data_IF_223079923330
#
_entry.id   IF_223079923330
#
_cell.length_a   1.000
_cell.length_b   1.000
_cell.length_c   1.000
_cell.angle_alpha   90.00
_cell.angle_beta   90.00
_cell.angle_gamma   90.00
#
_symmetry.space_group_name_H-M   'P 1'
#
loop_
_entity.id
_entity.type
_entity.pdbx_description
1 polymer ?
#
# COMPACT_ATOMS: atom_id res chain seq x y z
N UNK A 1 65.00 76.37 56.41
CA UNK A 1 64.16 76.63 57.54
C UNK A 1 63.12 75.43 57.30
N UNK A 2 62.85 74.37 57.94
CA UNK A 2 63.20 73.29 58.63
C UNK A 2 62.52 72.01 58.39
N UNK A 3 62.99 70.94 58.31
CA UNK A 3 62.76 69.72 58.64
C UNK A 3 61.09 68.98 59.28
N UNK A 4 61.07 68.00 58.64
CA UNK A 4 61.31 66.42 59.39
C UNK A 4 61.18 65.56 58.51
N UNK A 5 62.35 65.07 58.00
CA UNK A 5 61.98 63.26 57.47
C UNK A 5 61.70 62.85 58.96
N UNK A 6 60.55 61.43 58.93
CA UNK A 6 60.59 60.81 60.49
C UNK A 6 60.24 59.45 59.12
N UNK A 7 61.04 58.87 58.75
CA UNK A 7 60.53 57.18 58.63
C UNK A 7 59.03 56.48 58.28
N UNK A 8 60.07 55.72 57.07
CA UNK A 8 59.28 54.92 56.80
C UNK A 8 59.34 53.49 57.55
N UNK A 9 58.30 53.71 57.68
CA UNK A 9 57.77 52.12 58.74
C UNK A 9 58.00 50.94 58.18
N UNK A 10 58.96 50.87 57.64
CA UNK A 10 58.82 48.90 56.43
C UNK A 10 58.12 47.96 57.81
N UNK A 11 57.34 47.85 58.03
CA UNK A 11 56.49 46.85 58.40
C UNK A 11 57.07 45.47 58.14
N UNK A 12 57.99 44.89 58.59
CA UNK A 12 59.11 43.71 58.30
C UNK A 12 58.22 42.69 59.57
N UNK A 13 57.24 41.66 58.55
CA UNK A 13 56.48 40.44 59.56
C UNK A 13 57.85 39.72 59.44
N UNK A 14 57.97 38.82 60.82
CA UNK A 14 58.58 38.07 61.26
C UNK A 14 58.93 36.68 60.12
N UNK A 15 59.91 36.78 59.33
CA UNK A 15 60.21 35.52 58.53
C UNK A 15 59.48 34.58 58.75
N UNK A 16 59.28 33.57 59.84
CA UNK A 16 58.36 32.25 59.96
C UNK A 16 56.75 32.62 59.41
N UNK A 17 56.63 34.01 59.70
CA UNK A 17 54.85 34.33 59.09
C UNK A 17 54.98 34.45 57.63
N UNK A 18 55.42 34.99 57.38
CA UNK A 18 55.84 35.69 55.62
C UNK A 18 55.88 34.16 55.04
N UNK A 19 56.81 32.84 55.70
CA UNK A 19 56.57 31.65 55.36
C UNK A 19 55.22 31.18 54.98
N UNK A 20 54.76 31.25 56.47
CA UNK A 20 53.39 30.31 56.81
C UNK A 20 52.39 30.83 55.87
N UNK A 21 52.43 32.17 55.55
CA UNK A 21 51.24 32.79 54.64
C UNK A 21 51.54 32.00 53.36
N UNK A 22 53.15 32.35 52.70
CA UNK A 22 53.06 31.64 51.66
C UNK A 22 52.73 30.18 50.85
N UNK A 23 52.86 28.96 52.55
CA UNK A 23 53.00 27.86 52.22
C UNK A 23 51.31 27.92 52.28
N UNK A 24 50.27 28.87 52.63
CA UNK A 24 48.77 28.65 52.94
C UNK A 24 48.60 29.14 51.14
N UNK A 25 48.79 29.91 50.55
CA UNK A 25 48.60 30.32 49.16
C UNK A 25 49.33 29.43 48.46
N UNK A 26 50.22 28.60 48.56
CA UNK A 26 50.52 27.11 47.42
C UNK A 26 49.47 26.49 47.05
N UNK A 27 48.96 26.32 48.66
CA UNK A 27 47.79 25.05 48.60
C UNK A 27 46.76 25.28 48.17
N UNK A 28 46.47 26.60 48.46
CA UNK A 28 45.37 27.05 47.53
C UNK A 28 45.01 26.79 46.73
N UNK A 29 46.32 27.30 45.53
CA UNK A 29 46.19 27.41 43.83
C UNK A 29 46.48 25.65 43.65
N UNK A 30 47.09 24.60 44.31
CA UNK A 30 47.23 23.61 44.13
C UNK A 30 46.26 23.14 44.31
N UNK A 31 45.14 23.85 45.09
CA UNK A 31 43.59 22.87 45.34
C UNK A 31 42.77 23.83 44.21
N UNK A 32 43.11 25.24 43.76
CA UNK A 32 42.24 25.13 42.90
C UNK A 32 42.62 24.74 41.38
N UNK A 33 44.01 23.99 40.82
CA UNK A 33 44.78 23.95 39.51
C UNK A 33 43.82 21.97 39.51
N UNK A 34 43.71 21.54 40.62
CA UNK A 34 43.26 19.97 40.40
C UNK A 34 41.67 19.74 40.70
N UNK A 35 41.07 21.24 41.38
CA UNK A 35 39.43 21.30 40.75
C UNK A 35 38.97 21.78 39.50
N UNK A 36 40.15 22.79 39.22
CA UNK A 36 40.00 23.24 37.82
C UNK A 36 40.24 22.29 36.66
N UNK A 37 41.37 21.00 37.13
CA UNK A 37 40.97 19.92 36.18
C UNK A 37 40.58 18.94 36.45
N UNK A 38 39.62 18.55 37.57
CA UNK A 38 38.71 17.74 37.61
C UNK A 38 37.19 18.34 37.01
N UNK A 39 36.51 19.10 37.67
CA UNK A 39 35.66 20.05 36.55
C UNK A 39 35.69 20.34 34.99
N UNK A 40 36.80 20.00 34.47
CA UNK A 40 36.90 20.13 32.94
C UNK A 40 36.82 19.17 32.88
N UNK A 41 37.47 17.88 33.15
CA UNK A 41 37.32 16.05 33.11
C UNK A 41 35.39 16.04 33.01
N UNK A 42 34.72 16.45 34.12
CA UNK A 42 33.60 16.43 34.18
C UNK A 42 32.39 16.64 32.98
N UNK A 43 33.03 17.67 32.82
CA UNK A 43 32.16 18.16 31.68
C UNK A 43 32.48 17.92 30.55
N UNK A 44 33.39 16.84 29.64
CA UNK A 44 34.04 16.34 29.01
C UNK A 44 32.91 15.00 29.00
N UNK A 45 33.08 14.50 30.06
CA UNK A 45 32.14 12.94 30.37
C UNK A 45 30.15 13.29 30.20
N UNK A 46 30.31 14.52 30.56
CA UNK A 46 28.81 14.86 30.43
C UNK A 46 29.03 15.07 28.60
N UNK A 47 29.52 15.57 28.36
CA UNK A 47 29.26 16.31 26.83
C UNK A 47 29.34 14.80 25.84
N UNK A 48 30.31 13.84 26.39
CA UNK A 48 30.17 12.35 25.99
C UNK A 48 28.61 11.64 26.20
N UNK A 49 27.95 11.59 27.43
CA UNK A 49 27.08 11.27 27.76
C UNK A 49 25.69 11.64 26.84
N UNK A 50 25.63 13.20 26.71
CA UNK A 50 24.76 13.73 25.99
C UNK A 50 24.86 13.28 24.44
N UNK A 51 26.10 13.58 23.89
CA UNK A 51 26.44 12.36 22.65
C UNK A 51 25.95 11.71 22.02
N UNK A 52 26.26 10.77 22.77
CA UNK A 52 25.77 9.26 23.11
C UNK A 52 24.18 9.34 22.62
N UNK A 53 23.82 10.03 23.88
CA UNK A 53 21.83 10.36 23.85
C UNK A 53 21.79 10.18 22.45
N UNK A 54 21.88 11.43 21.74
CA UNK A 54 21.68 12.23 21.01
C UNK A 54 21.95 11.22 19.71
N UNK A 55 23.00 10.55 19.49
CA UNK A 55 23.30 9.12 18.43
C UNK A 55 22.27 8.01 18.61
N UNK A 56 21.83 7.58 19.66
CA UNK A 56 21.13 6.56 20.17
C UNK A 56 19.32 7.40 19.45
N UNK A 57 18.94 8.46 20.15
CA UNK A 57 18.06 9.08 19.73
C UNK A 57 17.70 8.84 17.64
N UNK A 58 19.51 9.33 17.15
CA UNK A 58 18.52 9.13 15.48
C UNK A 58 18.76 7.80 14.90
N UNK A 59 19.53 7.23 15.63
CA UNK A 59 19.33 5.62 15.26
C UNK A 59 18.03 5.18 15.55
N UNK A 60 17.49 5.23 17.03
CA UNK A 60 16.14 5.07 17.17
C UNK A 60 14.97 5.40 16.04
N UNK A 61 15.35 6.81 16.09
CA UNK A 61 14.28 7.54 15.24
C UNK A 61 14.69 6.63 13.51
N UNK A 62 15.67 6.58 12.97
CA UNK A 62 15.68 6.19 11.64
C UNK A 62 15.12 4.56 11.52
N UNK A 63 15.10 4.03 12.67
CA UNK A 63 14.15 2.82 12.87
C UNK A 63 13.00 2.60 12.70
N UNK A 64 12.59 3.79 13.80
CA UNK A 64 11.03 3.97 13.48
C UNK A 64 10.62 4.46 12.16
N UNK A 65 10.87 5.20 11.87
CA UNK A 65 10.79 6.25 10.15
C UNK A 65 10.85 4.73 9.23
N UNK A 66 11.68 3.70 8.93
CA UNK A 66 11.67 2.82 8.07
C UNK A 66 10.25 1.74 8.51
N UNK A 67 10.44 1.87 9.84
CA UNK A 67 9.09 1.14 10.08
C UNK A 67 7.94 1.52 10.30
N UNK A 68 7.59 2.69 10.05
CA UNK A 68 6.22 3.32 9.97
C UNK A 68 6.19 3.51 8.80
N UNK A 69 7.22 3.50 7.31
CA UNK A 69 7.52 3.72 6.25
C UNK A 69 6.71 2.41 5.84
N UNK A 70 7.02 1.34 6.37
CA UNK A 70 6.82 0.03 5.38
C UNK A 70 5.21 -0.52 6.08
N UNK A 71 5.02 0.08 7.02
CA UNK A 71 3.73 0.04 7.85
C UNK A 71 2.42 0.15 6.95
N UNK A 72 2.71 2.05 6.77
CA UNK A 72 1.83 2.79 5.76
C UNK A 72 2.10 2.44 4.13
N UNK A 73 2.68 1.61 3.94
CA UNK A 73 2.60 1.17 2.49
C UNK A 73 2.16 0.16 2.69
N UNK A 74 1.86 -0.93 3.44
CA UNK A 74 1.56 -2.25 3.42
C UNK A 74 -0.17 -2.04 3.60
N UNK A 75 -0.11 -1.28 4.30
CA UNK A 75 -1.79 -0.89 4.79
C UNK A 75 -2.41 0.05 3.60
N UNK A 76 -1.50 0.95 2.57
CA UNK A 76 -2.22 1.66 1.45
C UNK A 76 -2.40 -0.24 0.50
N UNK A 77 -1.38 -1.15 0.60
CA UNK A 77 -1.69 -1.73 -0.53
C UNK A 77 -2.97 -2.89 -0.09
N UNK A 78 -2.86 -3.18 1.06
CA UNK A 78 -4.35 -3.65 1.71
C UNK A 78 -5.53 -3.16 0.98
N UNK A 79 -5.32 -1.52 1.40
CA UNK A 79 -6.85 -1.00 1.17
C UNK A 79 -7.26 -1.01 -0.34
N UNK A 80 -5.67 -0.48 -1.12
CA UNK A 80 -5.85 -0.74 -2.60
C UNK A 80 -6.58 -2.37 -2.73
N UNK A 81 -6.01 -2.88 -2.60
CA UNK A 81 -6.44 -4.78 -2.55
C UNK A 81 -8.33 -5.22 -2.30
N UNK A 82 -8.76 -4.25 -1.32
CA UNK A 82 -9.94 -4.17 -1.10
C UNK A 82 -10.88 -3.04 -2.17
N UNK A 83 -10.25 -2.43 -1.92
CA UNK A 83 -11.48 -1.35 -3.50
C UNK A 83 -11.29 -2.00 -5.17
N UNK A 84 -10.03 -2.76 -4.90
CA UNK A 84 -9.79 -3.85 -6.53
C UNK A 84 -10.87 -4.86 -6.23
N UNK A 85 -11.00 -5.59 -5.27
CA UNK A 85 -11.96 -6.60 -4.83
C UNK A 85 -13.29 -6.27 -4.77
N UNK A 86 -13.40 -5.16 -4.26
CA UNK A 86 -14.89 -4.44 -4.32
C UNK A 86 -15.44 -4.43 -5.60
N UNK A 87 -14.95 -3.35 -6.43
CA UNK A 87 -14.91 -2.97 -7.73
C UNK A 87 -14.92 -4.47 -8.56
N UNK A 88 -13.91 -5.39 -8.37
CA UNK A 88 -14.19 -6.79 -8.87
C UNK A 88 -15.42 -7.23 -9.11
N UNK A 89 -16.19 -7.45 -7.41
CA UNK A 89 -17.65 -8.43 -7.24
C UNK A 89 -18.49 -7.11 -7.81
N UNK A 90 -18.12 -6.22 -7.81
CA UNK A 90 -19.53 -5.48 -8.02
C UNK A 90 -19.40 -5.70 -9.94
N UNK A 91 -18.28 -5.80 -10.44
CA UNK A 91 -18.27 -6.17 -12.20
C UNK A 91 -18.88 -7.45 -12.11
N UNK A 92 -18.43 -8.15 -11.52
CA UNK A 92 -19.01 -9.33 -11.52
C UNK A 92 -20.47 -9.45 -11.75
N UNK A 93 -21.12 -8.90 -10.39
CA UNK A 93 -22.59 -8.70 -10.28
C UNK A 93 -23.18 -8.23 -11.61
N UNK A 94 -22.86 -7.24 -11.52
CA UNK A 94 -23.44 -6.37 -13.27
C UNK A 94 -23.49 -7.43 -14.27
N UNK A 95 -22.19 -7.76 -14.66
CA UNK A 95 -22.18 -9.06 -16.00
C UNK A 95 -22.98 -9.90 -15.77
N UNK A 96 -22.73 -10.55 -14.42
CA UNK A 96 -23.56 -11.85 -14.50
C UNK A 96 -24.85 -11.79 -14.68
N UNK A 97 -25.17 -10.18 -14.17
CA UNK A 97 -26.79 -10.17 -14.56
C UNK A 97 -27.23 -9.80 -16.11
N UNK A 98 -26.65 -9.50 -16.80
CA UNK A 98 -26.22 -9.35 -17.88
C UNK A 98 -26.62 -10.51 -19.05
N UNK A 99 -26.18 -11.57 -18.49
CA UNK A 99 -26.38 -12.87 -18.98
C UNK A 99 -27.95 -13.26 -18.24
N UNK A 100 -28.28 -13.21 -17.74
CA UNK A 100 -29.92 -13.52 -17.45
C UNK A 100 -30.60 -12.43 -18.07
N UNK A 101 -30.76 -11.18 -18.39
CA UNK A 101 -31.14 -10.79 -18.93
C UNK A 101 -31.05 -10.90 -20.86
N UNK A 102 -29.97 -11.04 -21.18
CA UNK A 102 -30.25 -11.51 -23.04
C UNK A 102 -30.75 -13.33 -22.51
N UNK A 103 -30.59 -13.70 -21.67
CA UNK A 103 -31.51 -15.43 -21.76
C UNK A 103 -32.59 -15.30 -21.47
N UNK A 104 -33.07 -14.43 -20.42
CA UNK A 104 -34.57 -14.07 -20.71
C UNK A 104 -34.95 -13.08 -22.03
N UNK A 105 -34.56 -12.39 -22.94
CA UNK A 105 -35.00 -11.87 -23.88
C UNK A 105 -34.79 -13.06 -24.89
N UNK A 106 -33.62 -14.10 -25.03
CA UNK A 106 -33.63 -15.20 -25.74
C UNK A 106 -35.09 -16.10 -25.38
N UNK A 107 -35.05 -16.12 -24.34
CA UNK A 107 -36.06 -17.98 -24.02
C UNK A 107 -37.69 -17.03 -25.00
N UNK A 108 -38.01 -15.70 -24.66
CA UNK A 108 -39.20 -15.05 -24.94
C UNK A 108 -39.01 -14.41 -26.21
N UNK A 109 -38.30 -14.38 -27.03
CA UNK A 109 -38.50 -14.50 -28.20
C UNK A 109 -38.47 -15.66 -29.17
N UNK A 110 -37.79 -17.07 -28.49
CA UNK A 110 -38.08 -18.65 -28.99
C UNK A 110 -39.59 -18.78 -28.27
N UNK A 111 -39.97 -18.16 -27.52
CA UNK A 111 -41.40 -18.77 -27.43
C UNK A 111 -42.43 -17.90 -28.20
N UNK A 112 -42.15 -16.93 -28.40
CA UNK A 112 -42.76 -16.18 -29.27
C UNK A 112 -43.00 -16.54 -30.83
N UNK A 113 -41.40 -17.18 -31.09
CA UNK A 113 -41.21 -18.16 -32.62
C UNK A 113 -42.17 -19.72 -32.89
N UNK A 114 -42.07 -20.13 -31.42
CA UNK A 114 -42.19 -21.29 -31.15
C UNK A 114 -43.66 -21.37 -31.15
N UNK A 115 -44.83 -20.09 -30.78
CA UNK A 115 -46.15 -19.95 -30.94
C UNK A 115 -46.34 -19.92 -32.35
N UNK A 116 -45.72 -18.85 -33.24
CA UNK A 116 -46.28 -18.62 -34.33
C UNK A 116 -45.79 -19.15 -35.47
N UNK A 117 -44.94 -20.15 -35.09
CA UNK A 117 -44.95 -21.62 -35.62
C UNK A 117 -45.87 -22.68 -35.57
N UNK A 118 -46.08 -22.82 -34.35
CA UNK A 118 -47.57 -23.45 -34.31
C UNK A 118 -49.03 -23.11 -34.85
N UNK A 119 -48.46 -21.48 -35.37
CA UNK A 119 -49.83 -20.73 -35.64
C UNK A 119 -50.03 -21.25 -37.12
N UNK A 120 -48.72 -21.30 -37.70
CA UNK A 120 -48.34 -21.14 -39.16
C UNK A 120 -48.95 -23.11 -39.33
N UNK A 121 -48.16 -23.64 -38.69
CA UNK A 121 -48.33 -25.32 -38.79
C UNK A 121 -49.69 -25.28 -38.75
N UNK A 122 -50.81 -24.78 -37.89
CA UNK A 122 -52.57 -24.94 -37.77
C UNK A 122 -53.17 -24.74 -38.66
N UNK A 123 -52.23 -23.87 -39.78
CA UNK A 123 -52.94 -22.78 -41.26
C UNK A 123 -52.49 -23.83 -42.50
N UNK A 124 -51.13 -23.96 -42.20
CA UNK A 124 -50.61 -25.10 -43.72
C UNK A 124 -51.19 -26.04 -43.79
N UNK A 125 -50.92 -27.37 -42.14
CA UNK A 125 -50.75 -28.36 -41.97
C UNK A 125 -51.55 -29.03 -42.54
N UNK A 126 -52.82 -28.76 -43.03
CA UNK A 126 -54.29 -29.66 -43.80
C UNK A 126 -53.69 -29.30 -45.08
N UNK A 127 -53.47 -28.11 -45.26
CA UNK A 127 -53.36 -28.64 -46.61
C UNK A 127 -52.03 -28.83 -47.15
N UNK A 128 -50.99 -29.01 -46.34
CA UNK A 128 -49.56 -29.89 -46.97
C UNK A 128 -50.18 -31.59 -46.97
N UNK A 129 -50.69 -32.01 -45.58
CA UNK A 129 -51.39 -32.82 -45.73
C UNK A 129 -52.54 -33.41 -46.99
N UNK A 130 -53.25 -32.40 -47.36
CA UNK A 130 -53.86 -33.02 -48.87
C UNK A 130 -53.53 -32.94 -49.86
N UNK A 131 -52.38 -32.47 -50.11
CA UNK A 131 -51.56 -32.33 -51.07
C UNK A 131 -50.68 -33.47 -51.10
N UNK A 132 -49.77 -33.83 -49.96
CA UNK A 132 -49.17 -35.24 -49.55
C UNK A 132 -50.19 -36.68 -50.53
N UNK A 133 -51.47 -36.58 -50.03
CA UNK A 133 -52.08 -37.58 -49.98
C UNK A 133 -52.85 -36.99 -51.70
N UNK A 134 -52.54 -36.38 -52.25
CA UNK A 134 -53.02 -36.14 -53.59
C UNK A 134 -51.87 -36.54 -54.56
N UNK A 135 -50.90 -36.21 -54.01
CA UNK A 135 -49.91 -36.86 -54.94
C UNK A 135 -49.44 -38.34 -54.44
N UNK A 136 -49.32 -38.88 -53.51
CA UNK A 136 -49.79 -40.16 -53.94
C UNK A 136 -50.54 -41.34 -54.16
N UNK A 137 -51.80 -40.88 -54.26
CA UNK A 137 -53.15 -41.35 -54.84
C UNK A 137 -53.09 -41.02 -56.43
N UNK A 138 -52.36 -39.58 -57.01
CA UNK A 138 -52.41 -39.47 -58.28
C UNK A 138 -51.52 -40.49 -58.84
N UNK A 139 -51.95 -41.85 -59.13
CA UNK A 139 -51.06 -43.01 -60.47
C UNK A 139 -50.67 -42.24 -61.69
N UNK A 140 -49.64 -41.64 -62.11
CA UNK A 140 -49.35 -41.63 -63.42
C UNK A 140 -48.28 -42.29 -63.95
N UNK A 141 -48.81 -43.69 -64.15
CA UNK A 141 -48.10 -44.78 -65.01
C UNK A 141 -47.46 -44.11 -66.44
N UNK A 142 -46.27 -43.74 -66.44
CA UNK A 142 -45.32 -43.38 -67.91
C UNK A 142 -45.11 -45.03 -67.84
N UNK A 143 -44.65 -45.11 -69.61
CA UNK A 143 -44.31 -45.84 -69.53
C UNK A 143 -42.82 -46.11 -70.18
N UNK A 144 -42.07 -47.03 -69.72
CA UNK A 144 -40.45 -46.22 -70.07
C UNK A 144 -40.25 -46.55 -71.06
N UNK A 145 -39.22 -45.41 -71.34
CA UNK A 145 -38.74 -44.74 -72.57
C UNK A 145 -37.63 -46.06 -73.59
N UNK A 146 -38.46 -47.31 -73.63
CA UNK A 146 -37.48 -48.16 -74.43
C UNK A 146 -38.74 -49.33 -74.90
N UNK A 147 -39.66 -49.57 -75.29
CA UNK A 147 -40.53 -50.71 -76.37
C UNK A 147 -39.58 -50.77 -77.64
N UNK A 148 -38.80 -51.72 -78.15
CA UNK A 148 -38.30 -51.78 -79.28
C UNK A 148 -39.19 -53.57 -79.32
N UNK A 149 -40.69 -53.15 -79.96
CA UNK A 149 -41.21 -54.13 -80.34
C UNK A 149 -40.53 -55.13 -81.53
N UNK A 150 -40.47 -56.09 -81.03
CA UNK A 150 -39.74 -57.35 -82.28
C UNK A 150 -40.83 -57.04 -83.57
N UNK A 151 -40.73 -56.90 -84.73
CA UNK A 151 -41.47 -57.06 -85.67
C UNK A 151 -41.77 -58.27 -86.14
N UNK A 152 -43.27 -58.73 -86.08
CA UNK A 152 -43.49 -60.00 -86.89
C UNK A 152 -42.36 -61.35 -87.04
#
# INVERSE_FOLDING_TARGET
MQTSNVQSRIQTQPPLFQLLQSHHSLKDQIVNMAASNSAGIQTLLDAEREAQKIVQKAREYRTKRVKDARSEAQKEIEDYKKEKEEEYKKYEKEQQSGNKQAEEKAEKDTQQQLEDLKQLEKKSGPGVVDDLLKAVVDVRPEVPDRMEQPVV
#
